data_IF_443577054160
#
_entry.id   IF_443577054160
#
_cell.length_a   1.000
_cell.length_b   1.000
_cell.length_c   1.000
_cell.angle_alpha   90.00
_cell.angle_beta   90.00
_cell.angle_gamma   90.00
#
_symmetry.space_group_name_H-M   'P 1'
#
loop_
_entity.id
_entity.type
_entity.pdbx_description
1 polymer ?
#
# COMPACT_ATOMS: atom_id res chain seq x y z
N UNK A 1 -19.10 10.32 27.32
CA UNK A 1 -20.23 10.48 26.03
C UNK A 1 -19.58 10.07 24.93
N UNK A 2 -20.72 8.30 24.33
CA UNK A 2 -20.70 7.72 23.35
C UNK A 2 -21.15 8.61 22.78
N UNK A 3 -20.72 9.18 21.23
CA UNK A 3 -21.24 9.94 20.43
C UNK A 3 -22.22 8.56 19.44
N UNK A 4 -23.14 8.97 18.62
CA UNK A 4 -23.42 8.44 17.46
C UNK A 4 -22.72 8.19 16.67
N UNK A 5 -22.11 9.07 15.78
CA UNK A 5 -21.00 9.15 15.56
C UNK A 5 -19.32 9.24 15.72
N UNK A 6 -17.97 8.30 15.18
CA UNK A 6 -17.43 8.46 16.08
C UNK A 6 -16.37 9.84 15.19
N UNK A 7 -16.02 10.40 15.78
CA UNK A 7 -14.94 11.56 15.08
C UNK A 7 -14.01 10.42 14.49
N UNK A 8 -13.13 11.13 12.88
CA UNK A 8 -12.20 10.28 12.20
C UNK A 8 -10.82 10.54 13.45
N UNK A 9 -10.03 9.74 13.32
CA UNK A 9 -8.85 9.40 13.85
C UNK A 9 -8.09 10.33 13.91
N UNK A 10 -7.59 11.41 14.52
CA UNK A 10 -6.26 12.38 13.95
C UNK A 10 -5.23 12.05 14.05
N UNK A 11 -4.16 12.23 13.00
CA UNK A 11 -2.97 11.94 12.69
C UNK A 11 -2.22 12.55 13.89
N UNK A 12 -0.87 11.98 14.35
CA UNK A 12 0.21 12.74 14.62
C UNK A 12 0.26 14.09 13.91
N UNK A 13 1.31 14.94 14.54
CA UNK A 13 2.47 16.31 14.34
C UNK A 13 2.95 15.53 12.97
N UNK A 14 3.68 14.38 13.77
CA UNK A 14 4.59 13.78 12.43
C UNK A 14 4.13 13.29 11.26
N UNK A 15 3.05 12.94 11.23
CA UNK A 15 2.41 12.48 10.08
C UNK A 15 2.21 13.90 9.27
N UNK A 16 1.07 14.70 10.13
CA UNK A 16 0.76 16.16 9.25
C UNK A 16 2.20 16.76 8.96
N UNK A 17 3.11 16.62 9.56
CA UNK A 17 4.28 17.34 8.70
C UNK A 17 4.89 16.69 7.24
N UNK A 18 4.93 15.48 7.55
CA UNK A 18 5.14 14.80 6.12
C UNK A 18 4.08 15.07 4.68
N UNK A 19 2.96 15.24 5.49
CA UNK A 19 1.53 15.79 3.91
C UNK A 19 2.02 17.27 4.32
N UNK A 20 2.80 17.83 4.98
CA UNK A 20 3.14 19.27 4.55
C UNK A 20 3.92 19.15 3.51
N UNK A 21 4.92 18.62 3.90
CA UNK A 21 6.37 18.42 3.13
C UNK A 21 5.66 18.50 1.67
N UNK A 22 5.07 16.96 1.51
CA UNK A 22 4.26 16.76 0.52
C UNK A 22 3.51 17.87 -0.09
N UNK A 23 2.72 18.42 0.25
CA UNK A 23 1.73 19.77 -0.08
C UNK A 23 2.46 21.01 -0.84
N UNK A 24 3.88 21.11 -0.09
CA UNK A 24 4.69 22.41 -0.69
C UNK A 24 5.24 21.87 -1.96
N UNK A 25 6.10 20.29 -2.13
CA UNK A 25 6.75 19.66 -3.03
C UNK A 25 5.43 20.06 -4.29
N UNK A 26 4.44 19.65 -4.02
CA UNK A 26 3.49 19.47 -5.28
C UNK A 26 3.25 21.07 -5.77
N UNK A 27 2.82 22.09 -4.68
CA UNK A 27 2.96 23.44 -4.90
C UNK A 27 3.39 23.97 -5.88
N UNK A 28 5.01 23.56 -5.37
CA UNK A 28 5.98 24.25 -6.21
C UNK A 28 6.43 25.51 -5.70
N UNK A 29 7.84 26.30 -6.09
CA UNK A 29 8.60 27.22 -5.79
C UNK A 29 9.27 26.92 -5.27
N UNK A 30 10.30 28.36 -4.55
CA UNK A 30 11.39 28.56 -3.52
C UNK A 30 11.19 27.48 -2.45
N UNK A 31 10.01 27.58 -1.75
CA UNK A 31 10.05 26.05 -0.90
C UNK A 31 9.97 25.14 -1.12
N UNK A 32 9.86 24.67 -2.75
CA UNK A 32 10.28 23.42 -2.98
C UNK A 32 11.05 22.78 -3.43
N UNK A 33 11.91 23.77 -4.34
CA UNK A 33 13.45 23.78 -4.19
C UNK A 33 14.22 23.82 -3.29
N UNK A 34 13.74 24.65 -2.11
CA UNK A 34 14.46 24.15 -0.94
C UNK A 34 14.45 22.91 0.21
N UNK A 35 13.10 22.24 -0.51
CA UNK A 35 13.37 20.65 -0.03
C UNK A 35 13.86 20.05 -1.01
N UNK A 36 14.06 19.70 -2.56
CA UNK A 36 14.68 18.98 -3.01
C UNK A 36 15.79 19.80 -2.98
N UNK A 37 16.43 20.63 -2.71
CA UNK A 37 18.00 20.76 -2.46
C UNK A 37 18.50 19.90 -1.58
N UNK A 38 18.10 19.54 -0.32
CA UNK A 38 17.99 18.54 0.74
C UNK A 38 18.50 17.26 0.07
N UNK A 39 17.83 16.87 -1.22
CA UNK A 39 18.12 15.53 -1.79
C UNK A 39 17.37 14.18 -1.01
N UNK A 40 16.74 14.54 0.08
CA UNK A 40 15.39 13.87 0.48
C UNK A 40 14.49 13.12 -0.07
N UNK A 41 14.47 11.79 0.13
CA UNK A 41 13.47 11.19 -0.57
C UNK A 41 12.13 11.12 0.55
N UNK A 42 11.00 12.48 0.05
CA UNK A 42 9.82 12.55 1.11
C UNK A 42 9.00 11.03 1.17
N UNK A 43 8.98 10.43 2.37
CA UNK A 43 7.90 9.33 2.87
C UNK A 43 6.61 9.73 1.85
N UNK A 44 6.71 8.70 1.75
CA UNK A 44 4.74 8.41 1.19
C UNK A 44 3.67 8.01 2.56
N UNK A 45 3.40 8.82 3.23
CA UNK A 45 2.32 8.15 4.36
C UNK A 45 1.44 6.95 3.73
N UNK A 46 0.99 7.16 2.64
CA UNK A 46 0.26 6.09 2.25
C UNK A 46 0.73 4.65 1.75
N UNK A 47 2.30 4.90 1.44
CA UNK A 47 2.79 3.61 1.09
C UNK A 47 3.87 3.46 2.40
N UNK A 48 3.70 2.88 3.36
CA UNK A 48 4.70 2.13 4.65
C UNK A 48 6.11 1.66 4.60
N UNK A 49 6.10 1.16 2.93
CA UNK A 49 7.34 1.00 2.61
C UNK A 49 8.35 1.69 2.17
N UNK A 50 7.56 3.01 1.95
CA UNK A 50 8.47 4.60 1.68
C UNK A 50 8.96 5.07 2.88
N UNK A 51 8.87 4.56 4.48
CA UNK A 51 8.91 5.62 5.46
C UNK A 51 10.38 4.44 5.87
N UNK A 52 11.38 5.23 5.62
CA UNK A 52 12.62 5.11 6.23
C UNK A 52 13.07 5.84 7.58
N UNK A 53 12.13 6.75 8.77
CA UNK A 53 12.18 6.89 9.85
C UNK A 53 11.10 6.06 10.66
N UNK A 54 11.73 5.55 11.63
CA UNK A 54 11.16 4.62 12.65
C UNK A 54 9.78 4.90 13.28
N UNK A 55 10.16 6.34 13.39
CA UNK A 55 9.18 6.86 14.55
C UNK A 55 8.27 7.51 13.33
N UNK A 56 8.32 7.56 12.50
CA UNK A 56 7.35 8.22 11.44
C UNK A 56 6.64 7.10 11.06
N UNK A 57 7.24 5.62 11.22
CA UNK A 57 6.78 4.63 10.81
C UNK A 57 5.81 3.74 11.56
N UNK A 58 5.94 4.10 13.45
CA UNK A 58 5.34 3.79 14.24
C UNK A 58 4.32 4.60 14.77
N UNK A 59 4.14 5.95 14.55
CA UNK A 59 2.64 7.19 14.48
C UNK A 59 1.79 6.18 13.13
N UNK A 60 2.23 5.93 11.95
CA UNK A 60 1.44 5.38 11.09
C UNK A 60 0.76 4.24 11.71
N UNK A 61 1.64 3.11 11.98
CA UNK A 61 0.88 1.99 12.50
C UNK A 61 -0.58 2.29 13.66
N UNK A 62 0.16 3.06 14.40
CA UNK A 62 -0.78 3.50 15.49
C UNK A 62 -2.54 4.08 14.57
N UNK A 63 -1.99 5.07 13.78
CA UNK A 63 -3.03 5.79 13.27
C UNK A 63 -3.97 4.69 12.39
N UNK A 64 -3.35 3.87 11.82
CA UNK A 64 -3.86 3.11 10.88
C UNK A 64 -4.95 2.12 11.45
N UNK A 65 -4.11 1.76 12.88
CA UNK A 65 -4.84 0.89 14.00
C UNK A 65 -6.21 1.70 14.27
N UNK A 66 -6.16 2.81 14.56
CA UNK A 66 -6.99 3.91 14.95
C UNK A 66 -8.04 3.59 13.59
N UNK A 67 -7.72 3.77 12.67
CA UNK A 67 -8.68 4.18 11.94
C UNK A 67 -9.88 2.63 11.21
N UNK A 68 -9.05 1.70 11.53
CA UNK A 68 -9.39 0.04 11.12
C UNK A 68 -10.31 0.06 12.32
N UNK A 69 -10.69 0.70 13.44
CA UNK A 69 -11.51 0.72 14.67
C UNK A 69 -12.52 1.15 14.01
N UNK A 70 -12.22 2.49 14.07
CA UNK A 70 -13.39 3.11 13.56
C UNK A 70 -13.85 2.71 11.99
N UNK A 71 -13.66 2.18 10.77
CA UNK A 71 -14.09 2.24 9.70
C UNK A 71 -14.79 0.48 9.99
N UNK A 72 -14.38 0.24 11.20
CA UNK A 72 -14.92 -1.19 11.51
C UNK A 72 -16.52 -0.63 12.55
N UNK A 73 -16.42 0.63 12.68
CA UNK A 73 -17.14 0.71 13.64
C UNK A 73 -18.40 2.10 13.27
N UNK A 74 -17.84 2.46 11.52
CA UNK A 74 -19.22 3.33 11.33
C UNK A 74 -19.39 2.96 9.76
N UNK A 75 -18.83 1.72 9.58
CA UNK A 75 -18.82 1.50 8.05
C UNK A 75 -19.23 -0.42 7.76
N UNK A 76 -18.46 -1.08 8.56
CA UNK A 76 -18.77 -2.48 8.82
C UNK A 76 -20.55 -2.98 9.16
N UNK A 77 -21.38 -3.25 8.69
CA UNK A 77 -22.28 -4.06 8.88
C UNK A 77 -22.43 -4.88 9.32
N UNK A 78 -21.78 -6.25 8.42
CA UNK A 78 -21.88 -7.48 8.31
C UNK A 78 -20.45 -7.82 8.96
N UNK A 79 -19.62 -9.23 9.77
CA UNK A 79 -18.75 -9.69 9.96
C UNK A 79 -17.93 -9.94 8.83
N UNK A 80 -18.32 -10.08 7.80
CA UNK A 80 -17.53 -10.39 6.42
C UNK A 80 -16.88 -8.72 5.94
N UNK A 81 -17.86 -7.73 6.03
CA UNK A 81 -17.20 -6.39 5.81
C UNK A 81 -16.39 -5.85 7.01
N UNK A 82 -16.02 -6.29 8.10
CA UNK A 82 -15.28 -5.98 9.12
C UNK A 82 -13.55 -6.44 8.49
N UNK A 83 -12.91 -5.67 8.75
CA UNK A 83 -11.13 -5.59 8.85
C UNK A 83 -10.64 -6.55 9.71
N UNK A 84 -10.20 -7.35 9.86
CA UNK A 84 -9.72 -9.17 10.98
C UNK A 84 -8.61 -8.04 11.42
N UNK A 85 -8.60 -8.50 13.01
CA UNK A 85 -7.79 -8.05 14.01
C UNK A 85 -6.23 -8.19 13.40
N UNK A 86 -6.38 -9.37 12.76
CA UNK A 86 -4.51 -9.83 11.70
C UNK A 86 -4.09 -8.93 10.42
N UNK A 87 -4.98 -7.85 10.23
CA UNK A 87 -4.95 -6.89 9.49
C UNK A 87 -3.31 -6.69 8.89
N UNK A 88 -2.98 -6.28 9.82
CA UNK A 88 -1.35 -6.04 10.03
C UNK A 88 -0.40 -7.48 9.40
N UNK A 89 -0.99 -8.51 9.30
CA UNK A 89 -0.13 -9.96 8.96
C UNK A 89 -0.46 -10.32 7.30
N UNK A 90 -1.03 -9.34 6.93
CA UNK A 90 -1.84 -9.06 5.42
C UNK A 90 -1.73 -7.67 4.90
N UNK A 91 0.35 -7.69 3.97
CA UNK A 91 0.97 -6.79 3.37
C UNK A 91 -0.36 -6.22 2.04
N UNK A 92 -1.14 -7.70 1.23
CA UNK A 92 -2.07 -6.55 0.48
C UNK A 92 -2.68 -5.54 1.55
N UNK A 93 -3.74 -5.94 2.72
CA UNK A 93 -4.56 -5.16 3.62
C UNK A 93 -3.55 -3.82 3.92
N UNK A 94 -2.68 -3.97 4.16
CA UNK A 94 -1.80 -2.75 4.90
C UNK A 94 -2.03 -1.77 3.40
N UNK A 95 -1.69 -2.23 2.47
CA UNK A 95 -1.59 -1.18 1.29
C UNK A 95 -2.46 -0.61 0.94
N UNK A 96 -3.87 -1.50 1.24
CA UNK A 96 -5.33 -0.71 0.49
C UNK A 96 -5.86 0.29 1.59
N UNK A 97 -5.45 -0.50 3.10
CA UNK A 97 -5.64 0.25 4.62
C UNK A 97 -5.50 2.07 4.03
N UNK A 98 -3.93 1.83 4.24
CA UNK A 98 -2.99 3.12 3.91
C UNK A 98 -3.55 4.03 2.98
N UNK A 99 -3.78 4.08 1.88
CA UNK A 99 -4.58 4.68 0.71
C UNK A 99 -6.03 5.18 1.23
N UNK A 100 -6.89 4.16 1.50
CA UNK A 100 -8.20 4.43 2.40
C UNK A 100 -8.61 5.27 3.50
N UNK A 101 -7.25 5.06 4.22
CA UNK A 101 -6.94 6.29 5.13
C UNK A 101 -6.92 7.39 4.87
N UNK A 102 -6.16 7.71 4.38
CA UNK A 102 -5.78 8.91 3.75
C UNK A 102 -6.20 9.74 2.73
N UNK A 103 -7.15 8.89 1.42
CA UNK A 103 -8.19 9.43 1.21
C UNK A 103 -9.42 10.08 2.00
N UNK A 104 -9.65 9.38 3.11
CA UNK A 104 -10.84 9.40 3.91
C UNK A 104 -10.46 11.14 4.57
N UNK A 105 -9.05 11.09 4.94
CA UNK A 105 -8.82 12.16 5.59
C UNK A 105 -8.56 13.33 4.82
N UNK A 106 -7.99 13.71 3.71
CA UNK A 106 -7.94 14.28 2.60
C UNK A 106 -9.16 14.57 2.57
N UNK A 107 -10.93 13.61 2.14
CA UNK A 107 -11.79 13.99 2.25
C UNK A 107 -12.66 15.25 3.49
N UNK A 108 -12.13 14.70 4.45
CA UNK A 108 -12.47 15.48 5.80
C UNK A 108 -11.77 16.81 5.49
N UNK A 109 -10.31 17.08 4.92
CA UNK A 109 -9.62 18.56 4.72
C UNK A 109 -10.52 19.32 3.79
N UNK A 110 -11.11 18.59 2.74
CA UNK A 110 -11.39 19.65 1.67
C UNK A 110 -12.74 20.58 2.08
N UNK A 111 -12.41 21.73 0.83
CA UNK A 111 -13.76 22.69 1.30
C UNK A 111 -14.88 22.56 0.75
N UNK A 112 -14.97 21.49 0.16
CA UNK A 112 -16.16 20.83 -0.52
C UNK A 112 -16.39 19.45 -0.59
N UNK A 113 -17.79 18.80 -0.40
CA UNK A 113 -18.15 17.57 -0.53
C UNK A 113 -18.21 16.75 -1.17
N UNK A 114 -17.27 16.78 -1.94
CA UNK A 114 -16.99 16.05 -3.67
C UNK A 114 -16.18 15.07 -3.22
N UNK A 115 -14.92 15.15 -2.98
CA UNK A 115 -13.95 14.07 -2.05
C UNK A 115 -14.54 13.49 -1.61
N UNK A 116 -15.47 13.78 -0.03
CA UNK A 116 -16.66 12.69 0.79
C UNK A 116 -17.09 12.10 -0.05
N UNK A 117 -18.12 12.26 -0.88
CA UNK A 117 -18.80 11.55 -2.11
C UNK A 117 -18.02 10.54 -2.89
N UNK A 118 -17.09 11.07 -3.51
CA UNK A 118 -16.18 9.92 -4.05
C UNK A 118 -15.46 9.22 -3.40
N UNK A 119 -14.86 9.33 -1.57
CA UNK A 119 -14.48 8.35 -0.98
C UNK A 119 -15.43 7.16 -0.63
N UNK A 120 -17.26 7.51 -0.38
CA UNK A 120 -18.16 6.95 -0.59
C UNK A 120 -18.35 6.37 -1.42
N UNK A 121 -18.00 6.61 -2.87
CA UNK A 121 -18.86 5.78 -4.05
C UNK A 121 -17.97 5.12 -4.08
N UNK A 122 -16.23 5.07 -4.57
CA UNK A 122 -15.75 4.95 -5.39
C UNK A 122 -14.56 3.99 -4.30
N UNK A 123 -14.10 4.58 -3.57
CA UNK A 123 -13.05 4.34 -2.57
C UNK A 123 -13.18 3.27 -1.40
N UNK A 124 -14.14 3.36 -0.77
CA UNK A 124 -14.58 2.46 0.14
C UNK A 124 -15.34 1.49 -0.47
N UNK A 125 -16.31 1.36 -1.30
CA UNK A 125 -16.53 -0.12 -1.75
C UNK A 125 -15.78 -0.79 -2.64
N UNK A 126 -14.82 -0.12 -3.21
CA UNK A 126 -13.73 -0.60 -4.18
C UNK A 126 -12.70 -1.25 -2.97
N UNK A 127 -12.48 -0.66 -1.83
CA UNK A 127 -11.79 -1.66 -0.74
C UNK A 127 -12.75 -2.62 -0.63
N UNK A 128 -13.71 -2.29 0.04
CA UNK A 128 -14.61 -3.79 0.40
C UNK A 128 -14.57 -4.74 -0.23
N UNK A 129 -14.54 -4.82 -1.75
CA UNK A 129 -15.04 -6.12 -3.01
C UNK A 129 -13.14 -6.32 -2.99
N UNK A 130 -12.25 -5.41 -2.92
CA UNK A 130 -10.92 -6.05 -3.48
C UNK A 130 -10.75 -6.95 -2.16
N UNK A 131 -10.81 -6.57 -1.19
CA UNK A 131 -10.36 -7.44 -0.13
C UNK A 131 -11.36 -8.09 0.97
N UNK A 132 -12.27 -8.87 0.24
CA UNK A 132 -13.49 -9.84 0.27
C UNK A 132 -12.59 -10.70 1.21
N UNK A 133 -12.03 -11.47 -0.13
CA UNK A 133 -11.27 -12.90 -0.06
C UNK A 133 -10.56 -12.74 1.18
N UNK A 134 -9.55 -11.83 1.42
CA UNK A 134 -8.62 -11.72 2.40
C UNK A 134 -8.85 -11.44 3.60
N UNK A 135 -10.18 -11.04 3.70
CA UNK A 135 -10.47 -10.83 5.01
C UNK A 135 -11.01 -12.24 5.82
N UNK A 136 -11.97 -12.55 4.71
CA UNK A 136 -12.95 -14.21 5.13
C UNK A 136 -11.46 -15.00 5.25
N UNK A 137 -10.72 -15.35 4.67
CA UNK A 137 -9.44 -16.21 5.30
C UNK A 137 -8.57 -16.49 6.10
N UNK A 138 -9.62 -15.31 6.91
CA UNK A 138 -9.02 -15.74 8.78
C UNK A 138 -9.82 -16.17 9.47
N UNK A 139 -11.01 -16.46 8.93
CA UNK A 139 -11.87 -17.07 9.86
C UNK A 139 -11.95 -18.57 10.44
N UNK A 140 -11.04 -19.62 9.60
CA UNK A 140 -11.20 -20.50 10.10
C UNK A 140 -9.95 -21.09 10.32
N UNK A 141 -8.85 -20.94 9.65
CA UNK A 141 -7.40 -21.23 9.46
C UNK A 141 -6.42 -19.66 9.18
N UNK A 142 -5.86 -19.20 10.23
CA UNK A 142 -5.15 -17.77 9.88
C UNK A 142 -3.63 -18.58 8.59
N UNK A 143 -4.21 -18.14 7.42
CA UNK A 143 -3.10 -18.11 6.36
C UNK A 143 -2.59 -16.47 5.91
N UNK A 144 -0.90 -16.64 5.97
CA UNK A 144 -0.28 -15.20 6.07
C UNK A 144 -0.83 -14.69 4.57
N UNK A 145 -0.43 -15.69 3.52
CA UNK A 145 -1.06 -15.35 2.24
C UNK A 145 -1.67 -16.75 1.79
N UNK A 146 -2.58 -16.90 1.03
CA UNK A 146 -2.95 -18.14 0.61
C UNK A 146 -2.11 -18.46 -0.99
N UNK A 147 -1.59 -17.33 -1.93
CA UNK A 147 -0.86 -17.64 -2.98
C UNK A 147 0.61 -17.94 -2.49
N UNK A 148 1.09 -18.26 -1.13
CA UNK A 148 2.83 -18.48 -1.06
C UNK A 148 3.32 -19.64 -1.37
N UNK A 149 2.67 -20.49 -1.41
CA UNK A 149 2.96 -21.82 -1.63
C UNK A 149 2.97 -21.44 -3.71
N UNK A 150 2.34 -20.80 -4.89
CA UNK A 150 2.52 -20.20 -6.07
C UNK A 150 4.00 -19.53 -5.80
N UNK A 151 4.19 -18.81 -4.95
CA UNK A 151 4.89 -17.53 -5.04
C UNK A 151 6.73 -17.74 -4.81
N UNK A 152 6.49 -19.37 -3.86
CA UNK A 152 7.69 -20.01 -3.80
C UNK A 152 7.70 -20.63 -4.87
N UNK A 153 7.26 -21.39 -5.36
CA UNK A 153 7.41 -21.99 -6.60
C UNK A 153 7.72 -21.04 -7.83
N UNK A 154 7.47 -19.44 -7.84
CA UNK A 154 7.46 -18.88 -8.95
C UNK A 154 8.98 -17.98 -8.59
N UNK A 155 9.62 -18.39 -6.82
CA UNK A 155 11.04 -17.76 -7.11
C UNK A 155 11.71 -18.97 -6.96
N UNK A 156 11.41 -20.49 -7.33
CA UNK A 156 12.48 -21.46 -7.78
C UNK A 156 13.33 -21.04 -8.34
N UNK A 157 14.71 -21.51 -8.16
CA UNK A 157 16.03 -21.84 -9.00
C UNK A 157 16.05 -21.90 -10.10
N UNK A 158 14.89 -22.73 -11.03
CA UNK A 158 14.32 -23.12 -12.39
C UNK A 158 13.47 -22.18 -13.00
N UNK A 159 12.78 -21.55 -12.22
CA UNK A 159 11.67 -21.21 -12.80
C UNK A 159 12.61 -19.55 -12.91
N UNK A 160 13.77 -19.29 -11.92
CA UNK A 160 14.17 -17.75 -12.15
C UNK A 160 15.21 -18.05 -13.22
N UNK A 161 15.76 -19.10 -13.23
CA UNK A 161 17.05 -19.17 -14.48
C UNK A 161 16.18 -19.46 -15.98
N UNK A 162 15.59 -19.87 -15.91
CA UNK A 162 14.46 -19.64 -17.06
C UNK A 162 13.41 -18.45 -17.32
N UNK A 163 13.20 -17.44 -16.59
CA UNK A 163 13.15 -16.50 -16.77
C UNK A 163 14.44 -15.93 -17.69
N UNK A 164 15.13 -15.52 -16.86
CA UNK A 164 16.91 -14.86 -17.10
C UNK A 164 16.86 -15.29 -18.37
N UNK A 165 16.99 -16.47 -18.97
CA UNK A 165 17.58 -16.93 -20.42
C UNK A 165 16.22 -16.79 -21.47
N UNK A 166 15.06 -16.01 -21.16
CA UNK A 166 14.11 -15.93 -22.05
C UNK A 166 14.22 -14.14 -22.07
N UNK A 167 14.74 -13.43 -20.67
CA UNK A 167 15.14 -12.14 -21.08
C UNK A 167 16.27 -12.07 -21.51
N UNK A 168 17.17 -12.35 -21.59
CA UNK A 168 18.40 -12.28 -22.31
C UNK A 168 18.10 -12.95 -23.72
N UNK A 169 17.52 -13.99 -24.67
CA UNK A 169 17.51 -14.19 -25.62
C UNK A 169 16.62 -12.98 -26.06
N UNK A 170 15.53 -12.77 -25.70
CA UNK A 170 15.00 -11.23 -26.08
C UNK A 170 16.05 -9.83 -25.83
N UNK A 171 16.38 -9.54 -25.32
CA UNK A 171 17.43 -8.15 -25.71
C UNK A 171 18.27 -8.85 -26.66
N UNK A 172 18.96 -9.88 -26.36
CA UNK A 172 20.26 -9.96 -27.62
C UNK A 172 19.63 -11.32 -28.22
N UNK A 173 18.61 -11.60 -29.48
CA UNK A 173 18.37 -12.68 -30.01
C UNK A 173 19.99 -13.49 -30.69
N UNK A 174 20.89 -13.15 -31.00
CA UNK A 174 21.74 -13.80 -31.22
C UNK A 174 22.74 -14.28 -30.98
N UNK A 175 23.06 -13.99 -29.57
CA UNK A 175 24.06 -14.20 -28.70
C UNK A 175 23.91 -15.72 -28.51
N UNK A 176 23.19 -16.24 -28.69
CA UNK A 176 22.75 -17.95 -28.22
C UNK A 176 23.23 -18.41 -29.77
N UNK A 177 23.05 -17.99 -30.70
CA UNK A 177 23.42 -18.56 -32.17
C UNK A 177 24.85 -18.31 -32.23
N UNK A 178 25.99 -17.31 -31.83
CA UNK A 178 27.57 -17.69 -31.83
C UNK A 178 27.74 -18.80 -30.95
N UNK A 179 26.96 -19.01 -29.43
CA UNK A 179 27.64 -19.99 -28.65
C UNK A 179 27.02 -21.38 -29.14
N UNK A 180 26.33 -21.66 -29.76
CA UNK A 180 25.67 -22.66 -30.59
C UNK A 180 26.56 -23.18 -31.84
N UNK A 181 27.12 -21.52 -32.85
CA UNK A 181 27.93 -22.18 -33.88
C UNK A 181 29.53 -22.31 -33.40
N UNK A 182 29.87 -21.56 -32.50
CA UNK A 182 31.30 -22.16 -31.90
C UNK A 182 31.78 -23.57 -31.16
N UNK A 183 30.55 -24.35 -30.74
CA UNK A 183 30.36 -25.34 -29.89
C UNK A 183 30.71 -26.00 -31.59
N UNK A 184 30.22 -26.33 -32.33
CA UNK A 184 29.84 -27.31 -33.38
C UNK A 184 31.00 -26.99 -34.53
N UNK A 185 31.71 -25.95 -34.61
CA UNK A 185 33.24 -25.98 -35.04
C UNK A 185 34.57 -26.92 -34.18
N UNK A 186 34.31 -27.25 -33.42
CA UNK A 186 35.18 -28.23 -32.84
C UNK A 186 35.11 -29.97 -33.05
#
# INVERSE_FOLDING_TARGET
MTHLLQPFPEPSERILAALVDLAILARGGEAAEAIMATGEILPRPWDITSIADPDLRWDIWLWLDAFVIWLNTQHAWYSADHTPSCWPEHPPLVRELGTLAFLRFQAGEATGPLPSEEWHRYALPGYLDRSRDQRRACEEKHQPWPGRAAHTRHNGDDAVARRLRLFSRDVDPTAEVEDTMTLRAL
#
